data_IF_362975172514
#
_entry.id   IF_362975172514
#
_cell.length_a   1.000
_cell.length_b   1.000
_cell.length_c   1.000
_cell.angle_alpha   90.00
_cell.angle_beta   90.00
_cell.angle_gamma   90.00
#
_symmetry.space_group_name_H-M   'P 1'
#
loop_
_entity.id
_entity.type
_entity.pdbx_description
1 polymer ?
#
# COMPACT_ATOMS: atom_id res chain seq x y z
N UNK A 1 11.54 -4.49 -9.10
CA UNK A 1 11.06 -2.49 -9.43
C UNK A 1 9.85 -2.94 -8.68
N UNK A 2 9.40 -1.47 -8.56
CA UNK A 2 8.79 -1.10 -7.41
C UNK A 2 7.72 -0.32 -7.89
N UNK A 3 6.14 -0.52 -8.11
CA UNK A 3 5.38 0.13 -8.68
C UNK A 3 3.97 0.66 -7.51
N UNK A 4 4.20 2.02 -7.24
CA UNK A 4 3.00 2.83 -6.55
C UNK A 4 1.86 2.51 -6.83
N UNK A 5 0.98 2.80 -6.01
CA UNK A 5 -0.79 3.09 -6.44
C UNK A 5 -0.85 2.10 -7.57
N UNK A 6 -0.63 1.32 -8.13
CA UNK A 6 -0.61 0.13 -9.12
C UNK A 6 -1.89 0.11 -9.48
N UNK A 7 -2.81 0.06 -8.71
CA UNK A 7 -4.77 -0.06 -8.70
C UNK A 7 -5.00 1.41 -9.83
N UNK A 8 -4.42 2.45 -9.87
CA UNK A 8 -4.65 3.05 -10.80
C UNK A 8 -4.69 3.52 -12.40
N UNK A 9 -3.82 2.21 -12.91
CA UNK A 9 -3.89 1.57 -13.94
C UNK A 9 -5.32 0.99 -14.35
N UNK A 10 -5.71 0.35 -13.60
CA UNK A 10 -7.00 -0.35 -13.71
C UNK A 10 -8.66 0.23 -13.51
N UNK A 11 -7.97 2.09 -12.75
CA UNK A 11 -9.30 2.86 -13.05
C UNK A 11 -10.23 3.76 -13.75
N UNK A 12 -11.09 3.54 -14.15
CA UNK A 12 -11.55 3.86 -15.44
C UNK A 12 -12.49 5.37 -15.75
N UNK A 13 -11.97 5.90 -14.24
CA UNK A 13 -12.65 7.20 -13.94
C UNK A 13 -11.79 8.51 -14.22
N UNK A 14 -10.73 8.31 -14.67
CA UNK A 14 -9.54 9.01 -16.15
C UNK A 14 -9.02 8.12 -16.71
N UNK A 15 -9.32 9.24 -17.91
CA UNK A 15 -8.52 8.82 -19.12
C UNK A 15 -7.82 7.96 -19.10
N UNK A 16 -7.91 6.31 -19.30
CA UNK A 16 -6.93 5.28 -18.76
C UNK A 16 -5.83 5.46 -19.49
N UNK A 17 -4.69 5.33 -17.90
CA UNK A 17 -3.54 5.90 -18.36
C UNK A 17 -2.49 5.11 -20.35
N UNK A 18 -3.47 4.06 -20.06
CA UNK A 18 -3.21 3.13 -21.37
C UNK A 18 -3.53 3.93 -22.58
N UNK A 19 -4.54 4.46 -22.82
CA UNK A 19 -4.99 5.82 -23.63
C UNK A 19 -3.82 7.02 -24.62
N UNK A 20 -2.80 7.20 -22.81
CA UNK A 20 -1.96 7.90 -23.17
C UNK A 20 -0.78 8.10 -23.22
N UNK A 21 -0.59 6.55 -23.04
CA UNK A 21 0.69 5.99 -22.30
C UNK A 21 0.88 4.58 -22.86
N UNK A 22 0.86 3.70 -24.04
CA UNK A 22 1.04 2.31 -24.44
C UNK A 22 2.48 1.47 -23.65
N UNK A 23 3.36 2.10 -23.59
CA UNK A 23 4.31 1.53 -22.46
C UNK A 23 3.21 0.91 -21.61
N UNK A 24 2.53 1.66 -20.78
CA UNK A 24 2.26 0.84 -19.20
C UNK A 24 1.51 -0.31 -19.53
N UNK A 25 0.85 -0.77 -20.61
CA UNK A 25 -0.04 -1.55 -21.16
C UNK A 25 0.87 -2.99 -19.90
N UNK A 26 2.41 -3.24 -20.31
CA UNK A 26 2.93 -4.45 -19.82
C UNK A 26 2.81 -3.97 -18.16
N UNK A 27 2.40 -3.29 -17.62
CA UNK A 27 2.33 -3.38 -15.95
C UNK A 27 1.45 -3.77 -15.34
N UNK A 28 0.21 -3.89 -16.74
CA UNK A 28 -1.20 -4.67 -16.05
C UNK A 28 -1.06 -5.75 -15.98
N UNK A 29 -0.14 -6.91 -16.60
CA UNK A 29 -0.05 -8.07 -16.81
C UNK A 29 0.68 -8.50 -15.71
N UNK A 30 0.11 -9.31 -14.60
CA UNK A 30 0.64 -9.61 -13.11
C UNK A 30 1.63 -10.66 -13.35
N UNK A 31 1.55 -11.31 -14.45
CA UNK A 31 2.12 -12.70 -14.46
C UNK A 31 3.43 -12.31 -15.92
N UNK A 32 3.37 -11.11 -16.35
CA UNK A 32 4.50 -11.01 -17.26
C UNK A 32 5.91 -11.13 -16.58
N UNK A 33 6.56 -10.84 -15.25
CA UNK A 33 7.46 -10.91 -14.64
C UNK A 33 7.64 -13.02 -14.34
N UNK A 34 7.10 -13.69 -14.21
CA UNK A 34 7.24 -14.81 -14.01
C UNK A 34 7.95 -15.37 -14.89
N UNK A 35 7.90 -15.89 -16.01
CA UNK A 35 7.87 -16.44 -16.73
C UNK A 35 9.44 -15.98 -17.57
N UNK A 36 9.58 -14.92 -18.24
CA UNK A 36 10.83 -14.60 -18.86
C UNK A 36 12.02 -14.32 -18.17
N UNK A 37 11.76 -13.92 -17.16
CA UNK A 37 12.86 -13.04 -15.97
C UNK A 37 13.26 -13.84 -15.04
N UNK A 38 14.05 -14.88 -14.74
CA UNK A 38 14.10 -15.62 -13.66
C UNK A 38 15.02 -14.79 -13.10
N UNK A 39 14.71 -14.81 -11.10
CA UNK A 39 15.05 -13.62 -10.50
C UNK A 39 14.74 -12.41 -10.40
N UNK A 40 14.36 -11.71 -10.99
CA UNK A 40 13.69 -10.36 -11.08
C UNK A 40 12.01 -10.87 -10.19
N UNK A 41 11.86 -9.62 -9.28
CA UNK A 41 10.95 -9.23 -8.15
C UNK A 41 10.10 -8.02 -8.49
N UNK A 42 9.12 -7.77 -8.19
CA UNK A 42 7.84 -6.53 -8.76
C UNK A 42 7.50 -6.62 -7.49
N UNK A 43 7.10 -5.60 -7.08
CA UNK A 43 6.25 -5.54 -5.37
C UNK A 43 5.40 -3.84 -6.65
N UNK A 44 4.32 -4.30 -5.96
CA UNK A 44 2.98 -3.69 -6.74
C UNK A 44 2.18 -3.01 -5.11
N UNK A 45 2.09 -2.13 -5.10
CA UNK A 45 1.76 -1.29 -3.88
C UNK A 45 0.56 -0.52 -4.24
N UNK A 46 -0.17 -0.23 -3.53
CA UNK A 46 -1.77 0.59 -4.10
C UNK A 46 -2.86 0.17 -2.25
N UNK A 47 -3.69 0.96 -2.65
CA UNK A 47 -5.09 0.86 -1.81
C UNK A 47 -5.53 0.02 -1.88
N UNK A 48 -5.98 -1.10 -0.62
CA UNK A 48 -6.16 -2.35 -1.11
C UNK A 48 -8.41 -2.23 -1.31
N UNK A 49 -8.49 -1.71 -2.13
CA UNK A 49 -9.71 -2.15 -2.73
C UNK A 49 -10.08 -3.09 -2.87
N UNK A 50 -10.91 -3.65 -2.18
CA UNK A 50 -11.50 -5.07 -2.20
C UNK A 50 -11.99 -5.19 -3.65
N UNK A 51 -12.64 -4.41 -4.33
CA UNK A 51 -12.68 -4.32 -5.84
C UNK A 51 -11.58 -4.86 -6.66
N UNK A 52 -10.50 -4.17 -6.27
CA UNK A 52 -9.31 -4.62 -7.23
C UNK A 52 -8.53 -6.22 -7.14
N UNK A 53 -8.81 -6.49 -5.48
CA UNK A 53 -8.54 -8.00 -5.56
C UNK A 53 -9.44 -8.73 -5.96
N UNK A 54 -10.99 -8.46 -5.31
CA UNK A 54 -11.57 -9.33 -6.17
C UNK A 54 -11.65 -9.61 -7.84
N UNK A 55 -11.57 -8.47 -8.34
CA UNK A 55 -12.09 -8.30 -10.03
C UNK A 55 -10.63 -8.80 -10.67
N UNK A 56 -9.06 -8.36 -9.90
CA UNK A 56 -8.14 -8.45 -11.03
C UNK A 56 -7.23 -9.79 -10.58
N UNK A 57 -7.23 -10.29 -9.04
CA UNK A 57 -6.48 -11.07 -8.41
C UNK A 57 -7.08 -12.48 -9.19
N UNK A 58 -6.61 -13.55 -9.75
CA UNK A 58 -7.02 -14.77 -10.16
C UNK A 58 -6.79 -15.70 -9.10
N UNK A 59 -7.47 -17.10 -9.67
CA UNK A 59 -7.36 -18.12 -8.23
C UNK A 59 -6.04 -18.22 -8.82
N UNK A 60 -5.30 -18.26 -7.29
CA UNK A 60 -3.89 -18.67 -7.12
C UNK A 60 -2.81 -17.56 -7.01
N UNK A 61 -3.45 -16.73 -7.27
CA UNK A 61 -2.10 -15.15 -6.76
C UNK A 61 -2.49 -14.59 -5.35
N UNK A 62 -3.42 -15.24 -4.23
CA UNK A 62 -3.51 -15.05 -2.98
C UNK A 62 -2.42 -14.85 -2.29
N UNK A 63 -1.95 -15.95 -2.91
CA UNK A 63 -0.08 -16.21 -2.17
C UNK A 63 0.50 -15.22 -2.44
N UNK A 64 0.52 -14.41 -3.60
CA UNK A 64 0.91 -13.02 -3.78
C UNK A 64 0.84 -11.67 -3.38
N UNK A 65 -0.11 -12.00 -2.58
CA UNK A 65 -0.84 -10.65 -1.91
C UNK A 65 -0.43 -10.51 0.19
N UNK A 66 0.19 -9.40 0.42
CA UNK A 66 0.40 -8.89 1.97
C UNK A 66 -0.17 -7.87 1.93
N UNK A 67 -0.88 -7.78 3.38
CA UNK A 67 -1.76 -7.26 3.82
C UNK A 67 -1.61 -6.18 4.32
N UNK A 68 -1.43 -4.81 4.01
CA UNK A 68 -0.58 -3.66 4.80
C UNK A 68 -1.88 -3.07 6.11
N UNK A 69 -1.86 -3.50 7.19
CA UNK A 69 -2.63 -2.52 8.14
C UNK A 69 -2.43 -1.85 9.07
N UNK A 70 -2.64 -1.34 9.83
CA UNK A 70 -2.54 -1.14 11.30
C UNK A 70 -1.41 -1.01 11.90
N UNK A 71 0.17 -0.12 12.53
CA UNK A 71 0.56 -0.89 13.13
C UNK A 71 0.10 -1.36 14.20
N UNK A 72 0.56 -2.27 15.12
CA UNK A 72 1.22 -3.45 15.78
C UNK A 72 1.18 -1.97 17.02
N UNK A 73 0.33 -2.54 18.57
CA UNK A 73 0.38 -1.05 19.56
C UNK A 73 2.20 -0.76 19.87
N UNK A 74 2.40 -1.94 20.47
CA UNK A 74 3.70 -1.83 20.62
C UNK A 74 5.01 -1.09 20.20
N UNK A 75 4.72 -1.56 18.87
CA UNK A 75 5.72 -0.85 17.80
C UNK A 75 5.19 0.56 17.40
N UNK A 76 3.77 0.93 17.15
CA UNK A 76 3.25 2.47 17.44
C UNK A 76 3.58 2.80 18.36
N UNK A 77 3.89 2.49 19.81
CA UNK A 77 4.44 3.25 20.87
C UNK A 77 6.08 3.63 21.13
N UNK A 78 6.80 2.66 20.34
CA UNK A 78 7.99 2.59 20.05
C UNK A 78 8.33 3.66 18.80
N UNK A 79 7.36 3.65 17.80
CA UNK A 79 7.80 5.17 17.26
C UNK A 79 7.21 6.29 17.57
N UNK A 80 6.35 6.04 18.66
CA UNK A 80 5.95 7.41 19.37
C UNK A 80 6.61 8.10 20.32
N UNK A 81 7.47 6.92 20.89
CA UNK A 81 8.66 7.32 21.87
C UNK A 81 9.89 8.22 21.16
N UNK A 82 10.21 7.86 19.73
CA UNK A 82 11.02 8.70 18.94
C UNK A 82 10.74 10.26 18.42
N UNK A 83 9.42 10.51 19.09
CA UNK A 83 8.97 11.96 18.51
C UNK A 83 9.81 12.42 20.04
N UNK A 84 10.05 13.74 19.63
CA UNK A 84 10.73 14.91 20.51
C UNK A 84 10.11 15.52 21.60
N UNK A 85 8.68 15.85 21.17
CA UNK A 85 7.36 16.17 21.57
C UNK A 85 6.13 15.35 22.69
N UNK A 86 6.03 14.18 21.91
CA UNK A 86 5.14 13.28 22.57
C UNK A 86 5.81 12.93 23.60
N UNK A 87 5.11 12.98 25.06
CA UNK A 87 5.21 12.56 25.61
C UNK A 87 4.56 10.85 26.54
N UNK A 88 4.98 10.14 27.57
CA UNK A 88 4.68 8.64 27.92
C UNK A 88 2.93 8.74 28.30
N UNK A 89 2.58 10.08 28.88
CA UNK A 89 0.90 10.48 28.91
C UNK A 89 -0.35 10.61 27.75
N UNK A 90 0.83 11.15 26.71
CA UNK A 90 -0.08 11.17 25.18
C UNK A 90 -0.55 10.24 24.36
N UNK A 91 0.38 9.40 24.67
CA UNK A 91 0.40 8.02 23.89
C UNK A 91 -0.64 7.56 23.64
N UNK A 92 -1.34 6.93 24.49
CA UNK A 92 -2.74 6.29 24.71
C UNK A 92 -3.78 6.92 24.08
N UNK A 93 -3.58 8.52 24.11
CA UNK A 93 -4.59 9.40 23.20
C UNK A 93 -4.01 9.31 21.87
N UNK A 94 -2.93 9.65 21.32
CA UNK A 94 -2.85 9.33 19.93
C UNK A 94 -2.78 8.24 19.54
N UNK A 95 -2.65 7.36 19.96
CA UNK A 95 -3.63 5.93 19.71
C UNK A 95 -4.88 5.72 19.37
N UNK A 96 -5.75 6.26 20.59
CA UNK A 96 -7.25 5.85 20.37
C UNK A 96 -7.66 7.22 18.74
N UNK A 97 -6.75 8.32 18.46
CA UNK A 97 -7.41 8.96 17.55
C UNK A 97 -7.09 8.40 16.29
N UNK A 98 -5.68 8.27 16.04
CA UNK A 98 -5.03 7.71 15.17
C UNK A 98 -5.30 6.17 14.59
N UNK A 99 -6.16 5.18 15.68
CA UNK A 99 -6.34 4.04 15.31
C UNK A 99 -4.95 3.12 14.72
N UNK A 100 -3.95 3.55 15.28
CA UNK A 100 -3.09 2.47 14.98
C UNK A 100 -2.32 2.77 13.46
N UNK A 101 -3.00 4.26 12.76
CA UNK A 101 -2.62 4.57 11.32
C UNK A 101 -1.89 5.37 11.18
N UNK A 102 -0.13 5.20 10.85
CA UNK A 102 0.21 6.13 11.27
C UNK A 102 0.47 7.36 10.06
N UNK A 103 -0.18 7.42 8.83
CA UNK A 103 -0.47 8.55 7.82
C UNK A 103 -1.48 9.32 9.13
N UNK A 104 -2.15 9.11 10.14
CA UNK A 104 -2.97 10.04 11.06
C UNK A 104 -1.83 10.69 11.67
N UNK A 105 -0.40 10.19 12.15
CA UNK A 105 0.14 10.85 12.41
C UNK A 105 0.83 12.33 11.97
N UNK A 106 0.42 12.35 10.91
CA UNK A 106 1.05 13.63 10.03
C UNK A 106 0.12 14.57 10.90
N UNK A 107 -1.08 14.91 11.37
CA UNK A 107 -1.57 15.56 11.99
C UNK A 107 -1.53 16.06 13.50
N UNK A 108 -0.45 15.60 14.26
CA UNK A 108 -0.17 15.89 15.07
C UNK A 108 1.53 16.26 15.31
N UNK A 109 2.31 16.75 13.95
CA UNK A 109 2.96 17.52 14.07
C UNK A 109 2.78 18.83 14.11
N UNK A 110 2.71 19.85 15.55
CA UNK A 110 2.59 21.20 15.79
C UNK A 110 3.55 22.09 16.61
#
# INVERSE_FOLDING_TARGET
>A
MVVDEHHVLFSYKTIPALLRLHILKFLMNLTYWSENNLGARVVLTGAAHAKFVKNYLINGMNDWIEFVGPLPEDILDSLLKLHPTLGDEELPKVKAVTNCVPRKLIYFDI
#
